data_IF_350204933224
#
_entry.id   IF_350204933224
#
_cell.length_a   1.000
_cell.length_b   1.000
_cell.length_c   1.000
_cell.angle_alpha   90.00
_cell.angle_beta   90.00
_cell.angle_gamma   90.00
#
_symmetry.space_group_name_H-M   'P 1'
#
loop_
_entity.id
_entity.type
_entity.pdbx_description
1 polymer ?
#
# COMPACT_ATOMS: atom_id res chain seq x y z
N UNK A 1 48.39 -5.78 -38.93
CA UNK A 1 49.05 -6.04 -37.60
C UNK A 1 49.82 -5.21 -37.06
N UNK A 2 48.99 -4.69 -35.84
CA UNK A 2 49.84 -3.12 -35.06
C UNK A 2 49.95 -3.70 -33.88
N UNK A 3 51.25 -4.08 -33.25
CA UNK A 3 50.96 -4.39 -31.38
C UNK A 3 50.31 -3.28 -31.05
N UNK A 4 49.38 -3.39 -30.06
CA UNK A 4 49.12 -2.70 -28.62
C UNK A 4 50.43 -2.66 -27.72
N UNK A 5 50.92 -1.87 -27.59
CA UNK A 5 51.60 -1.09 -26.14
C UNK A 5 50.72 -1.45 -25.18
N UNK A 6 51.30 -2.41 -24.23
CA UNK A 6 50.35 -2.03 -22.62
C UNK A 6 51.29 -1.15 -21.78
N UNK A 7 50.51 -0.19 -22.03
CA UNK A 7 50.69 0.91 -20.98
C UNK A 7 50.07 0.74 -19.36
N UNK A 8 50.82 0.54 -18.91
CA UNK A 8 51.03 0.06 -17.11
C UNK A 8 50.22 1.28 -16.83
N UNK A 9 49.03 1.14 -15.97
CA UNK A 9 47.90 1.40 -14.97
C UNK A 9 48.48 1.69 -13.61
N UNK A 10 49.53 2.53 -13.48
CA UNK A 10 50.16 3.50 -12.85
C UNK A 10 49.87 4.59 -12.50
N UNK A 11 49.26 5.07 -13.29
CA UNK A 11 48.86 6.15 -13.28
C UNK A 11 47.12 6.20 -12.31
N UNK A 12 46.89 5.70 -10.75
CA UNK A 12 45.86 6.15 -9.73
C UNK A 12 45.55 7.43 -10.02
N UNK A 13 44.91 8.33 -10.68
CA UNK A 13 44.54 9.86 -10.51
C UNK A 13 43.30 9.79 -9.00
N UNK A 14 44.18 10.18 -8.33
CA UNK A 14 43.76 9.93 -6.98
C UNK A 14 42.79 11.25 -6.66
N UNK A 15 41.02 10.49 -6.97
CA UNK A 15 40.26 11.65 -6.71
C UNK A 15 40.32 12.46 -5.19
N UNK A 16 40.98 13.56 -5.00
CA UNK A 16 40.53 14.30 -3.76
C UNK A 16 39.74 14.65 -3.54
N UNK A 17 38.44 14.39 -3.14
CA UNK A 17 37.69 15.27 -2.37
C UNK A 17 37.34 14.59 -0.86
N UNK A 18 37.68 14.73 -0.32
CA UNK A 18 37.07 14.10 1.18
C UNK A 18 38.56 14.26 2.36
N UNK A 19 38.84 15.10 2.58
CA UNK A 19 40.20 15.22 3.72
C UNK A 19 39.57 13.69 5.05
N UNK A 20 40.13 13.15 5.16
CA UNK A 20 39.76 12.69 7.14
C UNK A 20 40.61 13.55 7.48
N UNK A 21 40.94 13.41 8.62
CA UNK A 21 41.43 14.35 9.96
C UNK A 21 42.35 13.20 10.67
N UNK A 22 43.94 13.29 10.45
CA UNK A 22 44.77 12.16 10.50
C UNK A 22 45.78 12.15 10.05
N UNK A 23 46.08 12.42 8.71
CA UNK A 23 47.24 12.39 7.72
C UNK A 23 48.73 13.48 8.12
N UNK A 24 49.63 12.73 8.27
CA UNK A 24 51.04 13.57 8.48
C UNK A 24 51.52 14.27 7.82
N UNK A 25 52.51 15.22 7.76
CA UNK A 25 52.64 16.34 6.71
C UNK A 25 53.19 15.74 5.46
N UNK A 26 52.80 15.83 4.09
CA UNK A 26 53.68 15.41 3.04
C UNK A 26 54.99 15.90 2.53
N UNK A 27 55.67 15.65 3.60
CA UNK A 27 57.14 16.09 4.06
C UNK A 27 57.90 14.55 3.64
N UNK A 28 58.32 13.69 2.34
CA UNK A 28 59.15 12.60 3.05
C UNK A 28 58.73 11.30 2.35
N UNK A 29 57.63 11.56 1.01
CA UNK A 29 57.52 10.35 0.52
C UNK A 29 58.52 9.79 -0.50
N UNK A 30 59.21 8.93 -0.68
CA UNK A 30 60.13 7.75 -1.33
C UNK A 30 59.92 7.85 -3.08
N UNK A 31 60.38 8.72 -3.40
CA UNK A 31 59.92 8.56 -5.29
C UNK A 31 60.92 7.86 -6.29
N UNK A 32 60.77 6.37 -5.42
CA UNK A 32 61.36 5.40 -5.95
C UNK A 32 60.77 3.97 -6.03
N UNK A 33 61.44 2.97 -5.95
CA UNK A 33 60.72 1.80 -5.69
C UNK A 33 60.18 0.95 -4.31
N UNK A 34 60.74 1.48 -3.45
CA UNK A 34 60.16 1.77 -2.34
C UNK A 34 58.70 2.59 -1.84
N UNK A 35 58.02 3.06 -2.63
CA UNK A 35 57.07 3.94 -2.36
C UNK A 35 55.92 2.93 -2.06
N UNK A 36 55.58 3.34 -0.81
CA UNK A 36 54.62 2.46 0.06
C UNK A 36 53.15 2.14 -0.58
N UNK A 37 53.40 1.03 -1.07
CA UNK A 37 51.98 0.77 -1.88
C UNK A 37 50.71 0.35 -0.91
N UNK A 38 51.02 0.00 0.14
CA UNK A 38 49.42 -0.33 1.36
C UNK A 38 49.48 0.94 2.02
N UNK A 39 47.52 1.36 1.94
CA UNK A 39 47.04 2.46 2.46
C UNK A 39 46.13 1.92 3.65
N UNK A 40 46.29 2.15 4.71
CA UNK A 40 44.69 2.14 5.72
C UNK A 40 43.51 2.08 4.85
N UNK A 41 43.10 1.20 4.78
CA UNK A 41 41.49 1.22 4.44
C UNK A 41 40.82 0.18 4.67
N UNK A 42 39.83 0.14 4.42
CA UNK A 42 38.76 -0.22 5.37
C UNK A 42 38.75 -2.05 4.29
N UNK A 43 38.04 -2.69 4.05
CA UNK A 43 37.11 -3.64 3.08
C UNK A 43 36.26 -2.83 2.34
N UNK A 44 36.02 -3.52 1.09
CA UNK A 44 34.97 -2.62 0.35
C UNK A 44 33.73 -3.40 1.11
N UNK A 45 33.26 -4.25 1.48
CA UNK A 45 31.89 -4.72 2.38
C UNK A 45 31.86 -4.27 3.80
N UNK A 46 32.79 -3.99 4.75
CA UNK A 46 32.62 -3.17 5.69
C UNK A 46 31.51 -2.10 5.95
N UNK A 47 30.71 -2.42 7.12
CA UNK A 47 30.01 -1.06 7.25
C UNK A 47 30.80 0.38 7.67
N UNK A 48 31.77 0.08 7.78
CA UNK A 48 32.67 1.61 7.84
C UNK A 48 33.12 2.19 6.71
N UNK A 49 33.23 1.59 5.53
CA UNK A 49 33.60 1.58 3.96
C UNK A 49 32.33 1.90 3.82
N UNK A 50 32.01 3.90 3.15
CA UNK A 50 31.20 4.44 2.54
C UNK A 50 30.76 4.04 1.26
N UNK A 51 30.53 2.79 0.97
CA UNK A 51 30.49 2.17 -0.51
C UNK A 51 29.45 1.99 -0.28
N UNK A 52 28.83 2.44 -1.70
CA UNK A 52 27.36 2.57 -1.97
C UNK A 52 27.01 1.99 -3.08
N UNK A 53 28.11 1.29 -4.10
CA UNK A 53 28.05 1.02 -5.39
C UNK A 53 27.64 -0.87 -5.49
N UNK A 54 26.46 -0.69 -5.35
CA UNK A 54 25.91 -2.21 -5.69
C UNK A 54 25.40 -2.80 -6.62
N UNK A 55 25.68 -2.52 -8.11
CA UNK A 55 25.09 -2.64 -8.83
C UNK A 55 25.28 -3.94 -9.46
N UNK A 56 26.72 -4.71 -9.27
CA UNK A 56 26.82 -5.66 -9.64
C UNK A 56 25.78 -6.89 -8.72
N UNK A 57 26.19 -6.86 -7.61
CA UNK A 57 25.30 -7.89 -6.53
C UNK A 57 24.11 -7.55 -6.96
N UNK A 58 23.26 -6.49 -7.34
CA UNK A 58 22.00 -6.60 -7.57
C UNK A 58 21.75 -7.05 -8.85
N UNK A 59 22.48 -7.07 -9.73
CA UNK A 59 22.33 -7.48 -11.27
C UNK A 59 22.27 -9.16 -11.09
N UNK A 60 23.41 -9.72 -10.20
CA UNK A 60 23.70 -10.97 -9.53
C UNK A 60 22.15 -11.56 -9.12
N UNK A 61 21.76 -10.83 -8.17
CA UNK A 61 20.64 -11.36 -7.19
C UNK A 61 19.34 -10.89 -8.22
N UNK A 62 19.27 -10.48 -8.98
CA UNK A 62 18.16 -10.38 -10.26
C UNK A 62 18.28 -11.53 -11.07
N UNK A 63 19.23 -12.48 -11.71
CA UNK A 63 19.70 -13.40 -12.27
C UNK A 63 19.18 -14.60 -11.49
N UNK A 64 20.00 -14.94 -10.09
CA UNK A 64 19.74 -15.73 -9.24
C UNK A 64 18.33 -16.14 -8.82
N UNK A 65 17.61 -14.80 -8.76
CA UNK A 65 16.03 -14.92 -8.74
C UNK A 65 15.69 -15.68 -9.78
N UNK A 66 16.08 -15.06 -11.01
CA UNK A 66 15.04 -15.45 -12.36
C UNK A 66 15.39 -17.14 -12.19
N UNK A 67 16.54 -17.45 -12.16
CA UNK A 67 17.02 -18.63 -12.29
C UNK A 67 16.53 -19.63 -11.66
N UNK A 68 16.04 -19.22 -10.40
CA UNK A 68 15.46 -19.89 -9.01
C UNK A 68 13.90 -20.30 -9.25
N UNK A 69 13.12 -19.26 -9.71
CA UNK A 69 12.01 -19.18 -10.25
C UNK A 69 12.08 -19.74 -11.29
N UNK A 70 12.43 -20.02 -12.31
CA UNK A 70 12.32 -20.36 -13.92
C UNK A 70 12.65 -21.79 -13.33
N UNK A 71 13.77 -22.40 -12.48
CA UNK A 71 14.01 -23.61 -12.50
C UNK A 71 12.34 -24.38 -11.50
N UNK A 72 12.22 -23.77 -10.33
CA UNK A 72 10.63 -23.64 -9.40
C UNK A 72 9.53 -24.05 -10.79
N UNK A 73 9.44 -23.21 -11.55
CA UNK A 73 8.49 -23.29 -12.29
C UNK A 73 8.64 -24.02 -13.26
N UNK A 74 9.45 -24.85 -13.88
CA UNK A 74 9.83 -25.95 -14.41
C UNK A 74 9.86 -27.12 -13.94
N UNK A 75 10.30 -27.43 -12.57
CA UNK A 75 9.81 -28.54 -11.52
C UNK A 75 8.65 -28.75 -11.63
N UNK A 76 7.53 -27.53 -11.31
CA UNK A 76 5.94 -27.45 -11.21
C UNK A 76 5.66 -27.71 -12.65
N UNK A 77 5.94 -26.96 -13.51
CA UNK A 77 5.94 -27.63 -14.91
C UNK A 77 5.27 -29.11 -15.40
N UNK A 78 6.83 -29.79 -15.02
CA UNK A 78 6.78 -31.25 -15.06
C UNK A 78 5.86 -31.94 -14.14
N UNK A 79 5.89 -31.48 -12.82
CA UNK A 79 5.55 -32.50 -11.87
C UNK A 79 3.91 -32.51 -12.08
N UNK A 80 3.17 -30.90 -12.63
CA UNK A 80 1.67 -30.95 -12.41
C UNK A 80 1.48 -30.79 -13.62
N UNK A 81 2.48 -30.65 -14.84
CA UNK A 81 1.94 -29.93 -16.06
C UNK A 81 1.53 -28.88 -15.93
N UNK A 82 0.59 -28.01 -17.07
CA UNK A 82 0.47 -26.78 -17.31
C UNK A 82 -1.29 -26.97 -16.71
N UNK A 83 -1.27 -26.79 -15.37
CA UNK A 83 -2.20 -26.03 -14.28
C UNK A 83 -3.48 -25.48 -14.71
N UNK A 84 -2.16 -24.33 -15.77
CA UNK A 84 -3.26 -23.12 -16.11
C UNK A 84 -4.56 -23.84 -17.03
N UNK A 85 -5.68 -23.75 -16.40
CA UNK A 85 -6.84 -23.98 -17.06
C UNK A 85 -7.82 -22.85 -17.34
N UNK A 86 -7.87 -21.92 -18.91
CA UNK A 86 -7.90 -20.81 -19.56
C UNK A 86 -9.64 -20.97 -18.89
N UNK A 87 -10.42 -22.26 -18.99
CA UNK A 87 -11.63 -22.19 -18.87
C UNK A 87 -12.06 -22.19 -17.48
N UNK A 88 -11.25 -22.94 -16.69
CA UNK A 88 -11.46 -22.89 -15.55
C UNK A 88 -11.44 -21.55 -14.62
N UNK A 89 -10.51 -20.23 -15.21
CA UNK A 89 -10.36 -19.17 -14.68
C UNK A 89 -11.54 -18.54 -15.32
N UNK A 90 -11.46 -18.61 -16.44
CA UNK A 90 -13.17 -17.75 -16.92
C UNK A 90 -14.22 -18.27 -16.23
N UNK A 91 -14.45 -19.82 -15.72
CA UNK A 91 -15.60 -19.97 -14.71
C UNK A 91 -15.73 -19.59 -13.55
N UNK A 92 -14.61 -19.26 -12.57
CA UNK A 92 -13.92 -18.90 -11.54
C UNK A 92 -14.94 -17.23 -11.80
N UNK A 93 -14.20 -16.74 -13.14
CA UNK A 93 -14.57 -15.23 -13.14
C UNK A 93 -16.15 -15.14 -13.36
N UNK A 94 -17.00 -15.90 -14.30
CA UNK A 94 -17.87 -16.01 -15.17
C UNK A 94 -19.41 -16.63 -14.88
N UNK A 95 -19.09 -18.16 -14.45
CA UNK A 95 -19.83 -19.71 -14.27
C UNK A 95 -20.32 -19.22 -13.07
N UNK A 96 -19.60 -18.79 -11.69
CA UNK A 96 -20.20 -18.92 -10.52
C UNK A 96 -20.43 -17.64 -9.88
N UNK A 97 -20.18 -16.39 -10.70
CA UNK A 97 -20.53 -14.76 -10.61
C UNK A 97 -21.96 -14.27 -10.94
N UNK A 98 -22.80 -14.78 -10.28
CA UNK A 98 -24.62 -13.82 -10.12
C UNK A 98 -23.96 -12.32 -10.32
N UNK A 99 -23.33 -11.89 -11.69
CA UNK A 99 -23.16 -10.54 -11.82
C UNK A 99 -24.13 -9.27 -11.18
N UNK A 100 -25.80 -10.00 -11.05
CA UNK A 100 -26.83 -8.93 -10.72
C UNK A 100 -26.82 -8.49 -9.49
N UNK A 101 -26.60 -9.07 -8.39
CA UNK A 101 -25.85 -8.86 -6.91
C UNK A 101 -24.90 -7.98 -7.08
N UNK A 102 -23.66 -7.83 -7.45
CA UNK A 102 -22.39 -6.87 -7.94
C UNK A 102 -22.65 -5.44 -8.64
N UNK A 103 -23.75 -5.66 -9.49
CA UNK A 103 -24.74 -4.66 -10.20
C UNK A 103 -25.44 -3.71 -9.32
N UNK A 104 -26.33 -4.45 -8.40
CA UNK A 104 -26.92 -3.62 -7.89
C UNK A 104 -26.51 -3.20 -6.47
N UNK A 105 -25.57 -4.17 -6.37
CA UNK A 105 -24.71 -3.51 -5.32
C UNK A 105 -23.82 -1.84 -5.24
N UNK A 106 -23.39 -1.52 -6.68
CA UNK A 106 -22.97 -0.66 -7.19
C UNK A 106 -24.13 0.57 -7.69
N UNK A 107 -25.35 -0.10 -7.90
CA UNK A 107 -26.55 0.92 -8.03
C UNK A 107 -26.80 1.60 -6.70
N UNK A 108 -26.70 0.59 -5.67
CA UNK A 108 -27.04 1.21 -4.20
C UNK A 108 -25.86 1.99 -3.74
N UNK A 109 -24.64 2.33 -3.95
CA UNK A 109 -23.70 3.15 -3.68
C UNK A 109 -23.80 4.02 -4.24
N UNK A 110 -24.39 4.65 -4.90
CA UNK A 110 -25.06 5.51 -5.57
C UNK A 110 -26.42 6.74 -4.09
N UNK A 111 -27.41 5.80 -3.92
CA UNK A 111 -27.88 6.13 -2.72
C UNK A 111 -27.12 6.96 -1.45
N UNK A 112 -25.97 6.19 -0.78
CA UNK A 112 -24.98 6.75 0.48
C UNK A 112 -23.97 7.94 -0.44
N UNK A 113 -23.87 7.92 -1.58
CA UNK A 113 -23.53 9.25 -1.86
C UNK A 113 -23.95 10.43 -2.34
N UNK A 114 -25.31 10.30 -2.71
CA UNK A 114 -26.62 11.10 -2.87
C UNK A 114 -27.05 11.76 -1.04
N UNK A 115 -27.50 10.92 -0.53
CA UNK A 115 -27.51 10.61 0.97
C UNK A 115 -26.47 12.15 1.79
N UNK A 116 -25.22 11.57 1.34
CA UNK A 116 -24.41 12.35 2.11
C UNK A 116 -24.11 13.81 1.27
N UNK A 117 -24.27 13.81 0.12
CA UNK A 117 -24.19 15.42 -0.60
C UNK A 117 -25.57 16.22 -0.44
N UNK A 118 -26.80 15.13 0.03
CA UNK A 118 -28.01 15.70 0.55
C UNK A 118 -28.08 16.60 1.65
N UNK A 119 -27.93 15.37 2.91
CA UNK A 119 -27.47 15.84 3.91
C UNK A 119 -26.75 17.04 3.85
N UNK A 120 -25.27 17.27 3.69
CA UNK A 120 -24.61 18.57 3.49
C UNK A 120 -25.31 19.81 2.91
N UNK A 121 -26.17 19.70 1.91
CA UNK A 121 -26.96 20.59 1.43
C UNK A 121 -28.09 21.47 2.27
N UNK A 122 -28.85 20.24 2.53
CA UNK A 122 -30.00 20.32 3.90
C UNK A 122 -29.13 21.72 5.28
N UNK A 123 -27.71 21.04 5.84
CA UNK A 123 -26.96 21.64 6.78
C UNK A 123 -26.45 23.23 6.03
N UNK A 124 -26.55 23.12 4.98
CA UNK A 124 -26.26 24.38 4.68
C UNK A 124 -27.43 25.80 4.12
N UNK A 125 -27.96 24.88 3.86
CA UNK A 125 -29.73 25.88 3.87
C UNK A 125 -29.97 26.24 5.41
N UNK A 126 -29.61 25.29 6.22
CA UNK A 126 -30.34 25.20 7.75
C UNK A 126 -31.73 24.65 7.93
N UNK A 127 -32.08 24.00 6.58
CA UNK A 127 -33.50 23.19 7.01
C UNK A 127 -33.01 21.88 8.33
N UNK A 128 -31.85 21.85 8.39
CA UNK A 128 -31.66 20.36 9.45
C UNK A 128 -30.71 20.85 10.49
N UNK A 129 -30.53 20.81 12.05
CA UNK A 129 -29.59 21.20 12.82
C UNK A 129 -28.55 20.00 13.24
N UNK A 130 -27.30 20.62 13.27
CA UNK A 130 -26.04 20.37 12.88
C UNK A 130 -25.97 18.66 14.03
N UNK A 131 -27.02 18.34 15.08
CA UNK A 131 -26.94 17.61 15.48
C UNK A 131 -27.46 16.07 15.01
N UNK A 132 -28.85 16.65 14.65
CA UNK A 132 -29.44 15.57 13.00
C UNK A 132 -28.74 15.50 12.12
N UNK A 133 -27.92 16.42 11.57
CA UNK A 133 -27.04 15.96 10.38
C UNK A 133 -26.14 15.00 10.50
N UNK A 134 -25.54 15.31 11.93
CA UNK A 134 -24.93 14.27 12.34
C UNK A 134 -24.73 13.04 12.24
N UNK A 135 -26.23 13.02 13.31
CA UNK A 135 -26.89 11.37 13.23
C UNK A 135 -27.12 10.80 11.90
N UNK A 136 -27.89 11.60 10.98
CA UNK A 136 -28.05 11.14 9.58
C UNK A 136 -26.83 10.35 8.95
N UNK A 137 -25.71 11.59 8.91
CA UNK A 137 -24.12 10.90 8.37
C UNK A 137 -23.73 9.52 9.16
N UNK A 138 -23.58 9.38 10.55
CA UNK A 138 -23.18 8.03 10.95
C UNK A 138 -24.19 7.26 10.52
N UNK A 139 -25.53 7.22 10.23
CA UNK A 139 -26.41 6.40 10.24
C UNK A 139 -26.01 5.57 9.04
N UNK A 140 -25.83 6.51 7.98
CA UNK A 140 -25.44 5.87 6.25
C UNK A 140 -23.99 5.89 6.47
N UNK A 141 -22.88 6.40 7.39
CA UNK A 141 -21.67 5.75 6.91
C UNK A 141 -21.63 4.22 7.60
N UNK A 142 -22.62 3.47 8.91
CA UNK A 142 -22.64 2.52 9.33
C UNK A 142 -23.70 1.66 8.26
N UNK A 143 -24.79 2.20 7.80
CA UNK A 143 -25.52 1.38 6.96
C UNK A 143 -24.58 0.99 5.62
N UNK A 144 -23.83 1.88 4.54
CA UNK A 144 -22.69 1.91 3.99
C UNK A 144 -22.04 0.43 4.09
N UNK A 145 -21.25 0.21 5.58
CA UNK A 145 -20.44 -0.74 5.72
C UNK A 145 -21.15 -1.83 6.14
N UNK A 146 -22.46 -2.12 6.55
CA UNK A 146 -23.44 -3.42 7.23
C UNK A 146 -23.71 -3.89 5.71
N UNK A 147 -24.82 -2.93 4.99
CA UNK A 147 -25.31 -3.35 3.80
C UNK A 147 -24.49 -4.39 3.24
N UNK A 148 -23.61 -4.15 2.67
CA UNK A 148 -22.05 -5.39 1.37
C UNK A 148 -22.44 -5.94 2.26
N UNK A 149 -21.94 -6.21 3.11
CA UNK A 149 -21.34 -7.29 4.48
C UNK A 149 -22.44 -8.39 4.86
N UNK A 150 -23.13 -7.78 4.96
CA UNK A 150 -25.37 -8.11 5.01
C UNK A 150 -25.46 -8.97 3.71
N UNK A 151 -25.02 -8.65 2.83
CA UNK A 151 -25.23 -8.91 1.68
C UNK A 151 -24.55 -10.73 0.70
N UNK A 152 -22.86 -9.70 1.32
CA UNK A 152 -22.23 -10.73 0.89
C UNK A 152 -22.34 -12.16 1.66
N UNK A 153 -22.83 -11.81 2.79
CA UNK A 153 -22.96 -12.97 4.17
C UNK A 153 -24.17 -13.89 3.80
N UNK A 154 -25.44 -13.60 2.92
CA UNK A 154 -26.86 -13.84 2.62
C UNK A 154 -26.90 -14.07 1.19
N UNK A 155 -25.61 -13.97 0.62
CA UNK A 155 -25.51 -15.23 -0.72
C UNK A 155 -24.17 -15.81 -1.07
N UNK A 156 -24.72 -16.52 -1.87
CA UNK A 156 -23.29 -17.56 -2.15
C UNK A 156 -22.60 -17.04 -2.91
N UNK A 157 -21.88 -15.84 -3.28
CA UNK A 157 -21.49 -15.57 -4.11
C UNK A 157 -19.76 -15.80 -3.79
N UNK A 158 -19.31 -15.59 -5.39
CA UNK A 158 -17.85 -15.85 -5.52
C UNK A 158 -16.86 -14.99 -4.85
N UNK A 159 -15.95 -15.65 -3.40
CA UNK A 159 -15.37 -14.83 -3.06
C UNK A 159 -14.33 -13.73 -3.27
N UNK A 160 -13.90 -13.88 -4.80
CA UNK A 160 -12.85 -12.67 -4.99
C UNK A 160 -13.82 -11.64 -5.65
N UNK A 161 -15.09 -11.90 -6.02
CA UNK A 161 -16.00 -10.80 -6.60
C UNK A 161 -16.17 -10.07 -5.42
N UNK A 162 -16.81 -10.70 -4.17
CA UNK A 162 -17.31 -9.93 -3.41
C UNK A 162 -16.59 -8.93 -2.29
N UNK A 163 -14.72 -9.87 -2.51
CA UNK A 163 -13.65 -9.31 -1.86
C UNK A 163 -13.46 -7.97 -2.70
N UNK A 164 -13.81 -7.83 -3.79
CA UNK A 164 -13.54 -6.45 -5.47
C UNK A 164 -14.63 -5.49 -4.46
N UNK A 165 -15.96 -6.34 -4.19
CA UNK A 165 -17.05 -4.95 -3.69
C UNK A 165 -17.15 -4.92 -2.68
N UNK A 166 -16.62 -5.66 -1.15
CA UNK A 166 -16.03 -4.88 -0.04
C UNK A 166 -15.28 -4.07 -0.32
N UNK A 167 -14.01 -4.27 -1.00
CA UNK A 167 -13.20 -2.88 -1.16
C UNK A 167 -13.50 -1.85 -1.52
N UNK A 168 -14.68 -1.95 -2.57
CA UNK A 168 -15.23 -0.37 -3.15
C UNK A 168 -15.64 -0.54 -2.06
N UNK A 169 -16.89 -0.20 -1.30
CA UNK A 169 -17.49 0.20 -0.11
C UNK A 169 -17.13 0.40 1.13
N UNK A 170 -15.74 -0.19 1.24
CA UNK A 170 -14.73 0.23 2.44
C UNK A 170 -14.10 1.80 1.96
N UNK A 171 -13.85 1.60 0.30
CA UNK A 171 -12.98 3.36 0.11
C UNK A 171 -13.85 4.03 0.15
N UNK A 172 -15.34 3.86 -0.81
CA UNK A 172 -16.04 4.48 -0.51
C UNK A 172 -16.55 5.52 0.96
N UNK A 173 -16.61 4.16 1.84
CA UNK A 173 -16.89 4.79 3.58
C UNK A 173 -15.66 5.83 3.74
N UNK A 174 -14.12 5.45 3.37
CA UNK A 174 -13.68 6.11 4.01
C UNK A 174 -12.98 7.88 3.22
N UNK A 175 -14.08 7.62 1.83
CA UNK A 175 -14.04 9.20 1.02
C UNK A 175 -15.06 9.82 1.86
N UNK A 176 -16.31 9.09 2.41
CA UNK A 176 -17.61 9.86 2.40
C UNK A 176 -17.64 10.09 4.31
N UNK A 177 -16.67 9.54 4.95
CA UNK A 177 -16.31 10.17 6.30
C UNK A 177 -15.10 11.19 6.36
N UNK A 178 -13.90 11.46 4.84
CA UNK A 178 -13.36 12.30 4.64
C UNK A 178 -14.36 13.61 4.10
N UNK A 179 -15.29 13.43 3.46
CA UNK A 179 -16.06 14.37 2.92
C UNK A 179 -17.08 15.00 3.99
N UNK A 180 -17.29 14.25 4.91
CA UNK A 180 -18.44 15.23 5.86
C UNK A 180 -17.58 15.54 6.82
N UNK A 181 -15.69 15.21 7.12
CA UNK A 181 -15.14 16.17 8.66
C UNK A 181 -14.82 17.01 7.33
N UNK A 182 -14.47 17.52 5.80
CA UNK A 182 -13.90 18.13 5.52
C UNK A 182 -15.15 19.52 5.46
N UNK A 183 -16.23 19.19 4.63
CA UNK A 183 -17.54 20.04 4.59
C UNK A 183 -17.65 20.46 6.01
N UNK A 184 -17.65 19.44 7.36
CA UNK A 184 -18.06 20.21 8.60
C UNK A 184 -16.81 21.63 9.43
N UNK A 185 -15.87 21.25 8.37
CA UNK A 185 -14.44 22.16 9.08
C UNK A 185 -15.13 23.04 8.24
N UNK A 186 -15.42 23.68 6.94
CA UNK A 186 -15.34 24.51 6.42
C UNK A 186 -17.02 25.86 6.49
N UNK A 187 -17.87 24.37 7.07
CA UNK A 187 -18.90 25.00 7.63
C UNK A 187 -19.08 25.73 9.20
N UNK A 188 -18.32 25.17 9.72
CA UNK A 188 -17.61 26.15 11.67
C UNK A 188 -17.17 26.70 11.03
N UNK A 189 -15.94 27.28 10.19
CA UNK A 189 -15.44 28.43 9.92
C UNK A 189 -16.49 29.28 9.15
N UNK A 190 -17.34 29.28 8.49
CA UNK A 190 -18.03 30.57 7.50
C UNK A 190 -19.38 30.54 8.71
N UNK A 191 -19.78 29.58 9.99
CA UNK A 191 -20.40 30.71 10.94
C UNK A 191 -19.66 31.42 11.65
N UNK A 192 -18.17 30.94 11.98
CA UNK A 192 -17.21 31.77 12.69
C UNK A 192 -16.75 32.99 11.81
N UNK A 193 -16.74 33.12 10.62
CA UNK A 193 -16.33 34.07 9.80
C UNK A 193 -17.61 34.96 9.89
N UNK A 194 -19.21 34.72 9.61
CA UNK A 194 -20.29 35.70 9.62
C UNK A 194 -20.10 36.26 11.37
N UNK A 195 -19.59 35.42 12.39
CA UNK A 195 -19.95 36.32 13.83
C UNK A 195 -18.27 37.41 13.58
N UNK A 196 -17.64 37.28 13.17
CA UNK A 196 -16.09 37.68 12.80
C UNK A 196 -16.59 39.18 11.60
N UNK A 197 -16.95 38.93 10.40
CA UNK A 197 -17.23 39.79 9.24
C UNK A 197 -17.92 40.95 9.42
N UNK A 198 -17.87 41.45 10.57
CA UNK A 198 -18.66 42.75 10.64
C UNK A 198 -17.61 43.95 10.06
N UNK A 199 -16.23 43.03 10.89
CA UNK A 199 -14.89 43.70 10.72
C UNK A 199 -13.90 43.21 9.18
N UNK A 200 -13.51 44.28 7.87
CA UNK A 200 -12.75 43.36 6.99
C UNK A 200 -13.25 43.13 5.95
N UNK A 201 -13.59 43.49 4.54
CA UNK A 201 -13.48 42.80 3.32
C UNK A 201 -12.29 43.15 2.47
N UNK A 202 -12.26 42.35 1.67
CA UNK A 202 -11.20 42.50 0.83
C UNK A 202 -9.87 41.97 0.59
N UNK A 203 -9.51 40.77 -0.07
CA UNK A 203 -8.45 40.71 -1.42
C UNK A 203 -8.53 39.93 -2.23
N UNK A 204 -8.34 39.71 -3.28
CA UNK A 204 -7.28 39.20 -4.23
C UNK A 204 -8.07 37.99 -5.45
N UNK A 205 -7.94 38.57 -6.61
CA UNK A 205 -8.38 37.76 -7.96
C UNK A 205 -7.10 36.90 -7.59
N UNK A 206 -7.36 35.36 -7.56
CA UNK A 206 -6.95 34.52 -8.10
C UNK A 206 -7.66 33.40 -8.98
N UNK A 207 -7.43 32.69 -10.10
CA UNK A 207 -8.37 31.52 -10.97
C UNK A 207 -9.45 31.44 -9.68
N UNK A 208 -10.59 31.13 -10.41
CA UNK A 208 -11.76 30.63 -9.72
C UNK A 208 -11.69 29.12 -8.77
N UNK A 209 -10.82 29.27 -7.76
CA UNK A 209 -11.26 28.50 -7.06
C UNK A 209 -12.61 27.86 -6.48
N UNK A 210 -12.88 26.45 -6.33
CA UNK A 210 -14.33 25.86 -5.48
C UNK A 210 -14.16 26.40 -4.15
N UNK A 211 -15.06 27.64 -3.93
CA UNK A 211 -15.11 27.83 -2.37
C UNK A 211 -16.11 26.90 -1.85
N UNK A 212 -16.19 26.78 -0.31
CA UNK A 212 -17.85 26.36 0.11
C UNK A 212 -18.80 27.35 0.14
N UNK A 213 -20.33 27.20 -0.20
CA UNK A 213 -20.87 26.13 -0.74
C UNK A 213 -20.59 25.47 -2.41
N UNK A 214 -20.31 26.69 -2.88
CA UNK A 214 -20.44 26.28 -4.20
C UNK A 214 -19.42 24.91 -4.98
N UNK A 215 -18.67 24.24 -3.59
CA UNK A 215 -18.48 22.86 -3.85
C UNK A 215 -19.53 22.17 -4.05
N UNK A 216 -20.76 21.98 -3.15
CA UNK A 216 -21.66 20.62 -3.47
C UNK A 216 -22.60 20.31 -4.08
N UNK A 217 -21.77 20.41 -5.77
CA UNK A 217 -22.16 19.80 -6.83
C UNK A 217 -22.21 17.98 -6.88
N UNK A 218 -22.75 17.88 -7.65
CA UNK A 218 -22.64 15.81 -8.05
C UNK A 218 -21.24 16.23 -8.83
N UNK A 219 -20.83 16.84 -9.74
CA UNK A 219 -19.97 16.47 -10.17
C UNK A 219 -18.21 16.33 -9.30
N UNK A 220 -18.52 17.47 -8.70
CA UNK A 220 -16.98 17.82 -7.27
C UNK A 220 -17.23 16.33 -6.56
N UNK A 221 -18.57 15.72 -6.55
CA UNK A 221 -18.76 14.75 -5.39
C UNK A 221 -18.21 13.38 -5.60
N UNK A 222 -18.88 13.14 -7.42
CA UNK A 222 -18.18 11.94 -8.19
C UNK A 222 -17.08 11.98 -8.51
N UNK A 223 -16.27 13.19 -8.84
CA UNK A 223 -14.84 13.06 -9.03
C UNK A 223 -14.38 12.72 -7.83
N UNK A 224 -14.61 12.89 -6.54
CA UNK A 224 -13.83 12.60 -5.39
C UNK A 224 -14.19 11.27 -5.73
N UNK A 225 -15.07 10.96 -5.54
CA UNK A 225 -15.52 9.42 -5.45
C UNK A 225 -14.34 7.97 -6.25
N UNK A 226 -13.89 9.02 -7.37
CA UNK A 226 -12.84 7.76 -8.80
C UNK A 226 -12.10 8.67 -8.36
N UNK A 227 -11.30 9.59 -7.77
CA UNK A 227 -10.50 10.12 -7.79
C UNK A 227 -8.95 9.07 -6.81
N UNK A 228 -7.88 8.82 -7.22
CA UNK A 228 -6.79 7.62 -6.30
C UNK A 228 -6.71 8.38 -4.95
N UNK A 229 -7.82 8.85 -4.10
CA UNK A 229 -7.03 9.27 -2.90
C UNK A 229 -8.64 9.34 -2.08
N UNK A 230 -8.03 8.91 -0.51
CA UNK A 230 -9.08 9.04 0.16
C UNK A 230 -9.11 10.18 1.12
N UNK A 231 -8.79 11.42 0.90
CA UNK A 231 -8.64 12.51 1.48
C UNK A 231 -9.87 13.52 0.80
N UNK A 232 -10.80 14.10 1.11
CA UNK A 232 -11.13 14.98 0.33
C UNK A 232 -11.28 16.38 0.32
N UNK A 233 -10.44 16.95 -0.57
CA UNK A 233 -10.29 18.53 -0.43
C UNK A 233 -11.09 19.41 -1.74
N UNK A 234 -11.58 20.61 -1.55
CA UNK A 234 -12.22 21.39 -2.85
C UNK A 234 -11.83 21.55 -3.84
N UNK A 235 -10.06 21.30 -4.02
CA UNK A 235 -9.37 21.48 -5.29
C UNK A 235 -8.25 20.73 -4.76
N UNK A 236 -8.02 19.63 -5.79
CA UNK A 236 -7.38 18.46 -6.16
C UNK A 236 -6.06 19.52 -7.58
N UNK A 237 -4.96 18.80 -7.23
CA UNK A 237 -3.91 19.55 -8.28
C UNK A 237 -4.05 18.83 -9.50
N UNK A 238 -4.22 19.54 -10.21
CA UNK A 238 -4.25 18.91 -11.90
C UNK A 238 -3.38 18.71 -12.60
N UNK A 239 -3.26 17.61 -13.43
CA UNK A 239 -2.57 17.72 -14.43
C UNK A 239 -2.75 18.71 -15.66
N UNK A 240 -1.56 18.96 -16.63
CA UNK A 240 -2.46 19.73 -17.55
C UNK A 240 -3.15 18.72 -18.65
N UNK A 241 -2.42 17.82 -19.02
CA UNK A 241 -2.67 16.88 -20.04
C UNK A 241 -2.71 15.61 -19.86
N UNK A 242 -3.06 14.72 -20.57
CA UNK A 242 -3.48 13.04 -20.41
C UNK A 242 -2.18 12.57 -21.30
N UNK A 243 -1.45 12.27 -20.84
CA UNK A 243 -0.28 11.56 -21.30
C UNK A 243 -0.32 10.25 -21.66
N UNK A 244 -1.14 9.83 -23.53
CA UNK A 244 -1.93 9.08 -23.69
C UNK A 244 -0.99 8.06 -23.70
N UNK A 245 0.68 7.59 -24.13
CA UNK A 245 1.50 6.87 -24.14
C UNK A 245 1.65 6.11 -22.67
N UNK A 246 1.49 6.96 -21.89
CA UNK A 246 1.69 6.47 -20.23
C UNK A 246 0.55 5.89 -19.78
N UNK A 247 -0.74 6.19 -20.58
CA UNK A 247 -2.11 6.07 -20.22
C UNK A 247 -2.47 4.57 -20.74
N UNK A 248 -2.08 4.25 -22.09
CA UNK A 248 -2.19 3.09 -22.66
C UNK A 248 -0.73 2.02 -21.51
N UNK A 249 0.51 2.21 -21.54
CA UNK A 249 1.08 1.95 -20.83
C UNK A 249 0.68 0.82 -19.27
N UNK A 250 0.30 1.74 -19.11
CA UNK A 250 -0.49 2.01 -17.70
C UNK A 250 -2.10 0.59 -17.65
N UNK A 251 -2.95 0.87 -18.42
CA UNK A 251 -4.09 -0.18 -18.77
C UNK A 251 -3.53 -1.21 -19.46
N UNK A 252 -3.25 -1.35 -19.86
CA UNK A 252 -2.32 -2.64 -21.10
C UNK A 252 -1.87 -3.37 -19.32
N UNK A 253 -0.92 -2.64 -18.66
CA UNK A 253 -0.80 -3.35 -17.19
C UNK A 253 -2.00 -4.11 -15.97
N UNK A 254 -2.65 -3.12 -16.00
CA UNK A 254 -4.11 -3.50 -15.43
C UNK A 254 -4.84 -4.15 -15.97
N UNK A 255 -4.79 -4.35 -17.13
CA UNK A 255 -5.44 -5.61 -17.89
C UNK A 255 -5.11 -7.17 -17.66
N UNK A 256 -3.46 -7.10 -18.29
CA UNK A 256 -2.47 -8.34 -18.03
C UNK A 256 -2.00 -8.75 -17.19
N UNK A 257 -1.25 -7.83 -16.18
CA UNK A 257 -0.71 -8.49 -14.39
C UNK A 257 -2.08 -8.99 -14.27
N UNK A 258 -3.34 -8.71 -13.01
CA UNK A 258 -4.24 -10.03 -13.21
C UNK A 258 -4.25 -11.45 -13.95
N UNK A 259 -4.10 -11.38 -14.64
CA UNK A 259 -3.82 -12.77 -15.39
C UNK A 259 -2.96 -13.22 -15.03
N UNK A 260 -1.45 -12.64 -15.35
CA UNK A 260 -0.65 -13.41 -14.62
C UNK A 260 -0.44 -13.62 -13.40
N UNK A 261 -1.04 -12.85 -12.40
CA UNK A 261 -0.77 -13.12 -10.88
C UNK A 261 -1.45 -14.48 -10.57
N UNK A 262 -2.75 -14.36 -11.41
CA UNK A 262 -3.61 -15.69 -10.86
C UNK A 262 -3.13 -16.91 -11.76
N UNK A 263 -2.49 -16.87 -12.48
CA UNK A 263 -1.55 -17.89 -13.48
C UNK A 263 -0.44 -18.43 -12.50
N UNK A 264 0.28 -17.59 -12.11
CA UNK A 264 0.95 -17.77 -10.72
C UNK A 264 0.68 -18.42 -9.97
N UNK A 265 -0.27 -17.62 -9.06
CA UNK A 265 -1.32 -18.18 -8.04
C UNK A 265 -1.48 -19.94 -8.17
N UNK A 266 -1.98 -20.22 -9.22
CA UNK A 266 -2.89 -21.33 -9.55
C UNK A 266 -0.94 -22.11 -10.10
N UNK A 267 -0.25 -22.00 -10.60
CA UNK A 267 1.21 -23.13 -10.54
C UNK A 267 1.61 -22.74 -9.53
N UNK A 268 2.16 -21.86 -8.36
CA UNK A 268 2.87 -22.38 -7.22
C UNK A 268 1.92 -22.08 -5.98
N UNK A 269 1.08 -21.40 -5.84
CA UNK A 269 0.67 -21.29 -4.66
C UNK A 269 -0.85 -22.59 -4.77
N UNK A 270 -1.47 -22.89 -5.22
CA UNK A 270 -2.68 -23.89 -4.79
C UNK A 270 -2.11 -25.46 -5.03
N UNK A 271 -0.84 -25.78 -5.62
CA UNK A 271 -0.34 -27.49 -4.84
C UNK A 271 0.57 -27.21 -3.94
N UNK A 272 0.71 -25.98 -3.31
CA UNK A 272 1.63 -26.10 -1.99
C UNK A 272 0.27 -26.38 -0.51
N UNK A 273 -0.19 -25.17 -0.98
CA UNK A 273 -1.44 -25.30 0.00
C UNK A 273 -2.40 -26.58 0.07
N UNK A 274 -2.32 -27.56 -0.94
CA UNK A 274 -3.38 -28.33 -1.30
C UNK A 274 -2.69 -29.73 -0.33
N UNK A 275 -1.51 -29.39 -0.47
CA UNK A 275 -0.19 -30.60 0.20
C UNK A 275 -0.06 -30.18 1.70
N UNK A 276 -0.20 -28.90 2.48
CA UNK A 276 -0.57 -28.72 3.69
C UNK A 276 -1.70 -28.94 4.33
N UNK A 277 -2.72 -29.78 3.94
CA UNK A 277 -3.92 -29.83 4.54
C UNK A 277 -3.39 -30.81 5.62
N UNK A 278 -2.65 -32.24 5.18
CA UNK A 278 -2.24 -33.27 6.00
C UNK A 278 -1.25 -33.40 7.15
N UNK A 279 -0.04 -32.55 6.98
CA UNK A 279 0.73 -31.34 8.61
C UNK A 279 -0.11 -31.04 9.35
N UNK A 280 -1.10 -29.92 9.02
CA UNK A 280 -1.66 -29.17 9.91
C UNK A 280 -2.89 -30.63 10.88
N UNK A 281 -3.38 -30.95 10.07
CA UNK A 281 -4.36 -31.99 10.43
C UNK A 281 -3.36 -33.23 11.86
N UNK A 282 -2.35 -33.47 11.17
CA UNK A 282 -1.33 -34.18 12.15
C UNK A 282 -0.58 -33.53 13.43
N UNK A 283 -0.86 -31.93 13.09
CA UNK A 283 -0.12 -31.67 14.25
C UNK A 283 1.36 -31.25 13.92
N UNK A 284 1.75 -31.69 12.78
CA UNK A 284 3.59 -32.04 12.89
C UNK A 284 3.77 -30.79 12.25
N UNK A 285 4.75 -30.00 13.49
CA UNK A 285 4.76 -28.65 13.58
C UNK A 285 6.31 -28.30 12.51
N UNK A 286 7.53 -29.62 12.27
CA UNK A 286 8.26 -29.28 11.29
C UNK A 286 7.45 -29.42 9.76
N UNK A 287 6.71 -30.19 9.67
CA UNK A 287 5.65 -30.29 8.77
C UNK A 287 5.32 -29.01 8.19
N UNK A 288 4.70 -27.83 9.25
CA UNK A 288 3.91 -26.66 8.77
C UNK A 288 4.94 -25.87 9.09
N UNK A 289 6.31 -25.50 9.53
CA UNK A 289 6.93 -24.84 9.20
C UNK A 289 7.49 -25.18 8.10
N UNK A 290 7.71 -26.38 7.42
CA UNK A 290 8.64 -26.54 5.78
C UNK A 290 7.57 -25.66 4.83
N UNK A 291 6.68 -26.73 5.51
CA UNK A 291 5.22 -25.72 4.41
C UNK A 291 5.19 -24.20 4.58
N UNK A 292 5.18 -23.52 5.16
CA UNK A 292 5.30 -21.76 5.33
C UNK A 292 6.52 -21.60 4.67
N UNK A 293 7.53 -22.12 4.96
CA UNK A 293 9.04 -21.58 4.37
C UNK A 293 8.78 -21.95 2.79
N UNK A 294 8.17 -22.77 2.00
CA UNK A 294 8.00 -22.88 1.04
C UNK A 294 6.95 -22.37 0.47
N UNK A 295 5.89 -21.67 0.76
CA UNK A 295 4.66 -20.95 0.67
C UNK A 295 5.35 -19.28 0.81
N UNK A 296 6.36 -19.13 1.24
CA UNK A 296 6.70 -17.75 1.68
C UNK A 296 7.04 -16.98 0.28
N UNK A 297 8.01 -17.56 -0.04
CA UNK A 297 8.72 -16.92 -1.55
C UNK A 297 7.91 -16.53 -2.33
N UNK A 298 6.69 -17.69 -3.41
CA UNK A 298 6.22 -17.56 -3.93
C UNK A 298 5.07 -16.44 -3.24
N UNK A 299 4.25 -16.38 -2.40
CA UNK A 299 3.42 -15.74 -1.66
C UNK A 299 3.97 -14.26 -1.68
N UNK A 300 5.44 -14.10 -1.09
CA UNK A 300 5.81 -12.91 -1.56
C UNK A 300 6.13 -12.08 -3.11
N UNK A 301 6.28 -12.88 -3.64
CA UNK A 301 5.90 -12.66 -5.35
C UNK A 301 4.81 -11.92 -5.67
N UNK A 302 4.23 -13.09 -5.50
CA UNK A 302 2.82 -12.63 -6.01
C UNK A 302 2.45 -11.26 -4.96
N UNK A 303 2.55 -11.05 -3.72
CA UNK A 303 2.26 -9.84 -2.79
C UNK A 303 2.61 -8.43 -3.36
N UNK A 304 4.15 -8.49 -3.92
CA UNK A 304 4.88 -7.46 -4.50
C UNK A 304 4.18 -7.11 -5.97
N UNK A 305 3.79 -7.88 -7.00
CA UNK A 305 3.34 -7.87 -7.87
C UNK A 305 2.01 -7.51 -7.94
N UNK A 306 0.88 -7.75 -7.01
CA UNK A 306 -0.07 -7.25 -6.36
C UNK A 306 -0.24 -5.84 -5.97
N UNK A 307 0.88 -5.51 -5.22
CA UNK A 307 1.43 -4.04 -4.79
C UNK A 307 1.38 -3.25 -6.50
N UNK A 308 2.59 -3.48 -7.35
CA UNK A 308 2.51 -2.93 -8.29
C UNK A 308 1.55 -2.59 -8.96
N UNK A 309 0.57 -3.68 -9.33
CA UNK A 309 -0.59 -3.55 -9.86
C UNK A 309 -1.66 -2.74 -9.46
N UNK A 310 -1.65 -3.01 -7.95
CA UNK A 310 -2.38 -1.67 -7.34
C UNK A 310 -2.05 -0.44 -7.24
N UNK A 311 -1.24 0.01 -6.57
CA UNK A 311 -0.78 1.37 -6.14
C UNK A 311 0.28 2.02 -7.69
N UNK A 312 0.58 1.89 -7.85
CA UNK A 312 1.32 2.01 -9.19
C UNK A 312 0.61 1.87 -10.93
N UNK A 313 0.12 0.77 -10.93
CA UNK A 313 -0.64 0.69 -12.18
C UNK A 313 -1.84 0.99 -12.13
N UNK A 314 -2.63 0.52 -11.45
CA UNK A 314 -4.50 1.18 -11.30
C UNK A 314 -4.23 2.98 -10.89
N UNK A 315 -3.40 2.91 -9.44
CA UNK A 315 -3.74 4.69 -9.00
C UNK A 315 -3.08 5.35 -10.16
N UNK A 316 -2.31 5.04 -10.94
CA UNK A 316 -1.80 5.72 -11.98
C UNK A 316 -2.34 5.89 -13.42
N UNK A 317 -3.08 4.77 -13.41
CA UNK A 317 -4.05 4.99 -14.45
C UNK A 317 -5.46 5.63 -14.06
N UNK A 318 -5.68 5.25 -13.07
CA UNK A 318 -6.95 6.31 -12.45
C UNK A 318 -6.57 7.76 -12.71
N UNK A 319 -5.52 7.91 -11.65
CA UNK A 319 -4.60 9.33 -11.70
C UNK A 319 -4.85 10.43 -13.04
N UNK A 320 -4.39 9.25 -14.52
CA UNK A 320 -3.99 9.88 -15.71
C UNK A 320 -5.08 10.60 -16.38
N UNK A 321 -6.18 9.62 -16.04
CA UNK A 321 -7.42 9.60 -16.81
C UNK A 321 -8.55 10.75 -15.66
N UNK A 322 -8.35 10.87 -14.54
CA UNK A 322 -8.41 11.80 -14.30
C UNK A 322 -8.14 13.15 -14.08
N UNK A 323 -7.15 13.16 -14.91
CA UNK A 323 -6.40 14.78 -14.52
C UNK A 323 -5.58 15.04 -13.00
N UNK A 324 -5.50 13.90 -12.14
CA UNK A 324 -5.20 13.91 -10.88
C UNK A 324 -3.61 14.16 -10.55
N UNK A 325 -2.72 15.33 -9.88
CA UNK A 325 -2.03 15.54 -10.26
C UNK A 325 -0.99 14.77 -8.94
N UNK A 326 -1.91 14.79 -7.70
CA UNK A 326 -0.95 14.19 -6.58
C UNK A 326 -0.47 12.79 -7.18
N UNK A 327 -0.21 11.90 -7.38
CA UNK A 327 0.64 10.79 -7.67
C UNK A 327 1.66 10.12 -6.90
N UNK A 328 1.88 10.78 -5.34
CA UNK A 328 2.28 10.48 -3.90
C UNK A 328 1.72 9.17 -3.94
N UNK A 329 1.07 7.57 -4.51
CA UNK A 329 0.72 6.62 -3.59
C UNK A 329 1.47 5.57 -2.59
N UNK A 330 2.77 5.70 -2.84
CA UNK A 330 3.66 5.26 -1.76
C UNK A 330 4.87 6.17 -2.11
N UNK A 331 6.15 5.42 -0.77
CA UNK A 331 7.42 6.03 -0.86
C UNK A 331 8.14 4.87 -1.10
N UNK A 332 9.43 4.83 -1.13
CA UNK A 332 10.52 4.29 -1.04
C UNK A 332 10.35 3.03 0.53
N UNK A 333 9.64 2.44 1.19
CA UNK A 333 9.28 1.30 1.85
C UNK A 333 10.13 0.02 1.27
N UNK A 334 10.61 -0.12 0.54
CA UNK A 334 11.69 -1.35 1.34
C UNK A 334 12.99 -0.42 1.30
N UNK A 335 13.59 0.05 1.45
CA UNK A 335 14.34 0.72 2.62
C UNK A 335 14.01 1.15 4.20
N UNK A 336 12.50 0.47 4.62
CA UNK A 336 12.25 0.49 6.03
C UNK A 336 13.00 0.24 6.73
N UNK A 337 13.45 0.96 7.45
CA UNK A 337 14.82 0.29 9.13
C UNK A 337 13.71 0.03 9.98
N UNK A 338 12.71 0.42 10.04
CA UNK A 338 11.52 0.36 11.26
C UNK A 338 10.27 0.05 10.54
N UNK A 339 9.03 -0.30 11.34
CA UNK A 339 7.87 -1.19 10.91
C UNK A 339 7.09 0.30 10.93
N UNK A 340 7.59 1.15 11.64
CA UNK A 340 6.69 2.01 11.18
C UNK A 340 6.86 3.21 10.01
N UNK A 341 8.26 3.17 9.50
CA UNK A 341 8.58 3.67 8.46
C UNK A 341 7.87 2.88 7.63
N UNK A 342 7.68 1.41 7.48
CA UNK A 342 7.21 0.99 6.40
C UNK A 342 5.28 1.47 6.62
N UNK A 343 4.61 1.20 7.61
CA UNK A 343 3.59 1.56 7.75
C UNK A 343 3.14 2.55 7.54
N UNK A 344 3.66 3.60 7.52
CA UNK A 344 3.55 4.74 7.07
C UNK A 344 3.94 5.89 5.70
N UNK A 345 4.55 4.58 4.84
CA UNK A 345 5.34 4.57 3.42
C UNK A 345 4.61 3.77 2.51
N UNK A 346 4.44 2.75 2.36
CA UNK A 346 3.89 1.69 1.89
C UNK A 346 2.21 2.12 1.13
N UNK A 347 1.43 2.96 1.65
CA UNK A 347 -0.16 3.39 1.29
C UNK A 347 -0.18 4.51 1.78
N UNK A 348 0.56 5.79 1.13
CA UNK A 348 0.21 6.97 1.46
C UNK A 348 -1.04 7.67 1.62
N UNK A 349 -2.36 7.32 0.48
CA UNK A 349 -3.53 7.82 0.38
C UNK A 349 -4.69 6.91 1.90
N UNK A 350 -3.69 5.81 2.46
CA UNK A 350 -4.98 5.35 3.94
C UNK A 350 -3.99 6.13 4.80
N UNK A 351 -2.15 5.85 4.72
CA UNK A 351 -2.25 6.84 5.68
C UNK A 351 -2.67 7.86 6.49
N UNK A 352 -2.40 9.01 5.15
CA UNK A 352 -2.73 10.56 5.11
C UNK A 352 -4.32 10.64 5.86
N UNK A 353 -4.62 9.15 5.45
CA UNK A 353 -6.16 9.69 6.01
C UNK A 353 -6.86 9.28 7.35
N UNK A 354 -5.80 8.71 7.84
CA UNK A 354 -5.70 7.66 9.16
C UNK A 354 -4.98 8.97 10.04
N UNK A 355 -4.18 9.83 9.49
CA UNK A 355 -3.37 10.89 10.10
C UNK A 355 -4.43 12.08 10.16
N UNK A 356 -5.39 12.35 8.99
CA UNK A 356 -5.59 13.78 8.97
C UNK A 356 -7.47 13.22 9.84
N UNK A 357 -7.89 12.08 9.74
CA UNK A 357 -9.03 11.99 10.29
C UNK A 357 -9.65 11.37 11.55
N UNK A 358 -8.05 10.43 11.88
CA UNK A 358 -8.45 9.98 12.86
C UNK A 358 -7.00 10.10 14.16
N UNK A 359 -5.67 10.32 13.73
CA UNK A 359 -4.72 10.34 14.46
C UNK A 359 -4.91 11.55 14.88
N UNK A 360 -5.10 12.92 14.15
CA UNK A 360 -4.63 14.08 14.97
C UNK A 360 -6.15 14.89 15.45
N UNK A 361 -7.80 14.31 14.68
CA UNK A 361 -9.22 14.90 15.13
C UNK A 361 -8.82 13.95 17.36
N UNK A 362 -8.34 12.45 17.34
CA UNK A 362 -7.78 12.39 18.61
C UNK A 362 -6.82 12.77 19.41
N UNK A 363 -5.75 13.26 18.95
CA UNK A 363 -5.03 14.33 19.88
C UNK A 363 -5.28 15.57 20.25
N UNK A 364 -6.22 15.96 19.24
CA UNK A 364 -6.51 17.48 19.50
C UNK A 364 -7.96 17.26 20.80
N UNK A 365 -8.36 16.42 20.76
CA UNK A 365 -9.53 15.85 21.71
C UNK A 365 -8.59 15.57 23.30
N UNK A 366 -7.71 15.73 23.00
CA UNK A 366 -6.70 15.48 24.43
C UNK A 366 -5.98 13.86 24.60
N UNK A 367 -6.27 12.58 23.80
CA UNK A 367 -5.88 11.54 24.05
C UNK A 367 -4.24 11.54 23.93
N UNK A 368 -3.22 10.52 24.06
CA UNK A 368 -2.05 10.66 24.18
C UNK A 368 -1.85 10.25 23.10
N UNK A 369 -0.30 10.36 22.13
CA UNK A 369 0.35 10.19 21.44
C UNK A 369 0.33 8.34 20.96
N UNK A 370 0.15 7.48 22.12
CA UNK A 370 -0.03 6.14 22.20
C UNK A 370 -1.28 5.40 22.07
N UNK A 371 -1.99 6.15 22.87
CA UNK A 371 -3.82 5.94 22.48
C UNK A 371 -4.01 6.34 20.70
N UNK A 372 -3.50 7.31 20.28
CA UNK A 372 -3.56 7.69 19.05
C UNK A 372 -3.35 7.00 18.22
N UNK A 373 -1.94 6.25 18.34
CA UNK A 373 -1.83 4.90 17.21
C UNK A 373 -2.22 4.01 18.04
N UNK A 374 -2.27 3.73 18.82
CA UNK A 374 -2.79 1.84 19.22
C UNK A 374 -4.75 2.16 18.56
N UNK A 375 -5.06 3.18 18.40
CA UNK A 375 -6.27 3.53 17.54
C UNK A 375 -6.17 3.31 16.24
N UNK A 376 -5.65 4.06 15.89
CA UNK A 376 -5.56 3.62 14.37
C UNK A 376 -4.90 2.07 13.86
N UNK A 377 -4.01 1.43 14.58
CA UNK A 377 -3.86 -0.08 14.63
C UNK A 377 -4.96 -0.65 14.90
N UNK A 378 -5.72 -0.53 16.00
CA UNK A 378 -6.44 -1.42 15.65
C UNK A 378 -8.23 -0.65 14.54
N UNK A 379 -8.15 0.39 14.60
CA UNK A 379 -8.93 1.09 13.37
C UNK A 379 -8.39 0.09 11.93
N UNK A 380 -7.23 -0.23 11.41
CA UNK A 380 -6.68 -1.37 10.65
C UNK A 380 -7.19 -2.40 10.26
N UNK A 381 -6.94 -3.11 11.69
CA UNK A 381 -6.51 -4.32 11.75
C UNK A 381 -8.64 -4.83 11.97
N UNK A 382 -9.70 -4.10 11.81
CA UNK A 382 -10.85 -4.17 12.02
C UNK A 382 -11.31 -4.35 10.51
N UNK A 383 -10.50 -3.28 9.72
CA UNK A 383 -10.73 -3.57 7.90
C UNK A 383 -10.03 -4.69 7.27
N UNK A 384 -8.90 -5.23 7.79
CA UNK A 384 -8.60 -6.45 7.71
C UNK A 384 -9.01 -7.68 7.47
N UNK A 385 -9.24 -7.67 8.78
CA UNK A 385 -10.55 -8.70 9.13
C UNK A 385 -11.65 -8.66 8.54
N UNK A 386 -12.02 -7.47 8.47
CA UNK A 386 -13.65 -6.88 7.40
C UNK A 386 -13.22 -7.59 6.13
N UNK A 387 -11.96 -7.08 5.20
CA UNK A 387 -11.96 -7.50 4.00
C UNK A 387 -11.58 -8.84 3.89
N UNK A 388 -11.18 -9.58 5.14
CA UNK A 388 -10.63 -11.29 4.68
C UNK A 388 -11.71 -12.30 5.54
N UNK A 389 -12.38 -11.76 6.17
CA UNK A 389 -13.36 -12.50 6.64
C UNK A 389 -15.16 -12.60 6.39
N UNK A 390 -15.34 -11.67 5.97
CA UNK A 390 -16.42 -11.38 5.00
C UNK A 390 -16.45 -12.23 3.68
N UNK A 391 -15.78 -12.12 2.86
CA UNK A 391 -15.54 -12.86 1.63
C UNK A 391 -15.41 -13.80 1.70
N UNK A 392 -14.46 -14.65 2.82
CA UNK A 392 -14.33 -15.83 3.17
C UNK A 392 -15.53 -16.74 4.07
N UNK A 393 -16.66 -16.04 4.83
CA UNK A 393 -17.16 -16.47 5.81
C UNK A 393 -16.66 -17.20 7.32
N UNK A 394 -15.31 -16.53 6.92
CA UNK A 394 -14.53 -17.45 8.09
C UNK A 394 -14.00 -16.69 9.40
N UNK A 395 -14.89 -16.05 10.50
CA UNK A 395 -14.85 -15.07 11.84
C UNK A 395 -13.75 -15.37 12.59
N UNK A 396 -12.43 -15.85 12.17
CA UNK A 396 -11.57 -16.67 13.47
C UNK A 396 -10.51 -15.43 13.61
N UNK A 397 -10.79 -14.12 13.03
CA UNK A 397 -9.43 -12.92 14.09
C UNK A 397 -8.11 -13.25 13.49
N UNK A 398 -7.53 -13.97 12.75
CA UNK A 398 -6.20 -13.88 12.49
C UNK A 398 -5.71 -12.92 11.85
N UNK A 399 -6.61 -12.10 10.88
CA UNK A 399 -5.47 -11.07 10.36
C UNK A 399 -5.59 -9.82 11.42
N UNK A 400 -6.33 -9.75 12.21
CA UNK A 400 -7.27 -8.83 13.37
C UNK A 400 -5.84 -8.78 14.15
N UNK A 401 -5.43 -10.13 14.52
CA UNK A 401 -4.50 -10.51 15.80
C UNK A 401 -2.84 -9.95 14.91
N UNK A 402 -2.67 -10.54 13.71
CA UNK A 402 -1.85 -10.53 12.68
C UNK A 402 -1.16 -8.75 12.78
N UNK A 403 -1.93 -8.19 12.93
CA UNK A 403 -1.90 -6.48 12.36
C UNK A 403 -1.72 -6.02 13.70
N UNK A 404 -2.63 -6.62 14.81
CA UNK A 404 -2.08 -5.78 16.38
C UNK A 404 -0.77 -6.27 16.72
N UNK A 405 0.19 -7.15 16.01
CA UNK A 405 1.34 -8.06 16.42
C UNK A 405 1.97 -7.08 15.76
N UNK A 406 1.95 -5.95 15.15
CA UNK A 406 2.93 -5.28 14.32
C UNK A 406 3.57 -4.39 15.87
N UNK A 407 2.29 -3.59 16.47
CA UNK A 407 2.69 -2.95 17.11
C UNK A 407 4.34 -3.19 18.26
N UNK A 408 4.29 -4.33 18.57
CA UNK A 408 5.30 -5.16 19.49
C UNK A 408 6.37 -5.17 18.40
N UNK A 409 6.24 -5.36 17.26
CA UNK A 409 7.44 -5.83 16.33
C UNK A 409 8.02 -4.02 15.88
N UNK A 410 7.13 -3.37 16.15
CA UNK A 410 7.73 -1.69 16.11
C UNK A 410 8.35 -1.25 17.27
N UNK A 411 8.14 -1.45 18.45
CA UNK A 411 8.99 -1.23 19.37
C UNK A 411 9.98 -1.67 19.23
N UNK A 412 10.27 -3.39 18.91
CA UNK A 412 11.50 -3.42 18.59
C UNK A 412 12.21 -3.09 17.58
N UNK A 413 12.14 -3.25 17.11
CA UNK A 413 12.56 -2.28 15.69
C UNK A 413 12.98 -1.10 15.62
N UNK A 414 11.97 -0.39 16.35
CA UNK A 414 12.22 1.06 16.82
C UNK A 414 13.19 1.31 18.30
N UNK A 415 14.10 0.59 18.32
CA UNK A 415 14.89 0.35 19.90
C UNK A 415 16.04 -0.12 19.02
N UNK A 416 16.20 -0.38 17.84
CA UNK A 416 17.30 -0.65 17.04
C UNK A 416 18.38 0.53 16.80
N UNK A 417 19.33 0.80 17.36
CA UNK A 417 20.54 1.95 17.16
C UNK A 417 20.47 2.30 15.59
N UNK A 418 20.55 3.44 15.01
CA UNK A 418 21.02 3.82 13.69
C UNK A 418 22.01 2.88 13.06
N UNK A 419 23.05 2.85 13.47
CA UNK A 419 24.37 1.99 13.51
C UNK A 419 24.01 0.83 12.60
N UNK A 420 22.62 0.17 13.14
CA UNK A 420 22.75 -0.61 13.06
C UNK A 420 21.42 -0.80 12.22
N UNK A 421 20.50 0.11 11.69
CA UNK A 421 19.73 0.12 10.88
C UNK A 421 19.38 -1.13 9.67
N UNK A 422 20.65 -2.07 8.89
CA UNK A 422 20.55 -3.31 8.18
C UNK A 422 19.80 -4.45 8.76
N UNK A 423 19.89 -4.08 10.29
CA UNK A 423 18.87 -5.09 10.94
C UNK A 423 17.79 -5.15 10.88
N UNK A 424 17.46 -4.01 11.41
CA UNK A 424 15.95 -3.02 11.22
C UNK A 424 15.38 -3.58 9.90
N UNK A 425 15.71 -3.45 8.84
CA UNK A 425 15.54 -3.89 7.64
C UNK A 425 15.29 -5.29 7.39
N UNK A 426 16.12 -6.22 7.84
CA UNK A 426 15.97 -7.30 7.82
C UNK A 426 14.80 -7.73 8.31
N UNK A 427 14.56 -7.05 9.76
CA UNK A 427 13.40 -7.90 10.42
C UNK A 427 12.42 -7.12 9.86
N UNK A 428 12.03 -6.22 9.26
CA UNK A 428 10.23 -5.84 8.47
C UNK A 428 10.48 -6.45 7.23
N UNK A 429 11.28 -7.23 6.50
CA UNK A 429 11.53 -8.26 5.09
C UNK A 429 10.84 -9.25 5.84
N UNK A 430 11.40 -9.75 6.98
CA UNK A 430 11.36 -11.27 7.45
C UNK A 430 9.39 -11.31 8.15
N UNK A 431 9.28 -10.34 8.44
CA UNK A 431 7.47 -10.06 9.26
C UNK A 431 7.14 -9.73 8.14
N UNK A 432 7.23 -9.45 6.41
CA UNK A 432 6.73 -9.48 5.15
C UNK A 432 6.38 -10.61 4.66
N UNK A 433 7.73 -11.15 4.70
CA UNK A 433 7.71 -12.38 4.25
C UNK A 433 6.86 -13.49 4.43
N UNK A 434 7.19 -13.90 5.97
CA UNK A 434 6.50 -14.61 6.86
C UNK A 434 5.35 -14.60 7.85
N UNK A 435 5.22 -12.77 7.70
CA UNK A 435 3.70 -13.12 8.03
C UNK A 435 2.32 -13.19 7.28
N UNK A 436 2.29 -12.54 6.31
CA UNK A 436 1.40 -12.98 4.92
C UNK A 436 0.84 -14.70 4.51
N UNK A 437 1.83 -15.43 4.30
CA UNK A 437 1.86 -16.78 4.00
C UNK A 437 1.07 -17.48 5.56
N UNK A 438 1.67 -17.17 6.63
CA UNK A 438 0.94 -17.49 7.74
C UNK A 438 -0.39 -17.24 7.83
N UNK A 439 -0.61 -16.21 7.53
CA UNK A 439 -2.13 -15.80 7.56
C UNK A 439 -3.18 -16.57 6.63
N UNK A 440 -2.52 -16.84 5.61
CA UNK A 440 -3.19 -17.69 4.51
C UNK A 440 -2.98 -18.86 4.98
N UNK A 441 -2.30 -19.56 5.43
CA UNK A 441 -2.42 -21.20 6.46
C UNK A 441 -3.57 -21.09 7.26
N UNK A 442 -3.50 -20.26 8.03
CA UNK A 442 -4.08 -20.24 9.15
C UNK A 442 -5.42 -20.04 8.49
N UNK A 443 -6.05 -19.34 7.53
CA UNK A 443 -7.59 -18.90 6.99
C UNK A 443 -8.05 -20.58 6.58
N UNK A 444 -7.12 -20.97 5.48
CA UNK A 444 -7.33 -22.01 4.61
C UNK A 444 -7.25 -23.38 5.45
N UNK A 445 -6.37 -23.48 6.63
CA UNK A 445 -6.79 -24.36 7.37
C UNK A 445 -8.36 -24.85 8.07
N UNK A 446 -8.72 -23.57 8.49
CA UNK A 446 -9.94 -23.46 8.88
C UNK A 446 -11.44 -23.30 8.01
N UNK A 447 -10.78 -23.15 6.57
CA UNK A 447 -12.16 -23.17 5.15
C UNK A 447 -11.88 -24.85 5.48
#
# INVERSE_FOLDING_TARGET
MKRREVQSDLNLKSNSHNAIPGRLPKSGIPTGFDRPLHVAQDSLLCSSSMYTNYRGFFTLSMILLALSNIRVALENLIKYGILINHQSILLIWFKETNFLPAILVFVVSHIFILTAIGVEKCLVIGIISQRVGTVIIIANLITLLTFPAMSTLATDSNPLGTSVCLMFYWSLFMKLVSYAHVNHWYRTRLSKKQSIAADAEKVGQHPAKVTYPNNLTLTNIYYFVVAPTLCYELNFPRSPRIRKGFLLKRFLEVIFLPWLIMALAQQWIFPIVRNSVSPFEAMNFSGIVERLLKLAIPNHLLWLALFYLIFHSFLNFMAELLRFADREFYRDWWNADTSSYFWKNWNIPVHRWCVRHLYKPLLSYGCSSVIANVSVFVFSAFFHEYLTSVPLHIFRIWAFVGMVMQIPLNIITSAIPAENHPWGNMLVWLSLILGQPLCILMYYHDC
#
